data_IF_833200346824
#
_entry.id   IF_833200346824
#
_cell.length_a   1.000
_cell.length_b   1.000
_cell.length_c   1.000
_cell.angle_alpha   90.00
_cell.angle_beta   90.00
_cell.angle_gamma   90.00
#
_symmetry.space_group_name_H-M   'P 1'
#
loop_
_entity.id
_entity.type
_entity.pdbx_description
1 polymer ?
#
# COMPACT_ATOMS: atom_id res chain seq x y z
N UNK A 1 -13.97 -46.53 -15.51
CA UNK A 1 -13.39 -46.34 -14.67
C UNK A 1 -12.36 -45.24 -14.91
N UNK A 2 -11.77 -45.93 -16.10
CA UNK A 2 -10.14 -45.08 -17.30
C UNK A 2 -11.06 -43.49 -16.59
N UNK A 3 -12.41 -43.14 -17.07
CA UNK A 3 -12.79 -41.94 -17.90
C UNK A 3 -13.12 -40.66 -16.90
N UNK A 4 -13.38 -41.73 -15.77
CA UNK A 4 -13.80 -40.48 -14.64
C UNK A 4 -12.21 -40.25 -14.21
N UNK A 5 -11.34 -40.83 -14.09
CA UNK A 5 -10.16 -40.46 -13.56
C UNK A 5 -9.00 -39.46 -14.59
N UNK A 6 -9.41 -39.74 -16.08
CA UNK A 6 -9.24 -38.89 -16.87
C UNK A 6 -9.72 -37.57 -17.07
N UNK A 7 -11.04 -37.38 -16.60
CA UNK A 7 -12.08 -36.21 -16.43
C UNK A 7 -11.35 -35.09 -14.76
N UNK A 8 -11.45 -36.38 -14.19
CA UNK A 8 -10.93 -35.01 -12.81
C UNK A 8 -9.50 -35.01 -13.01
N UNK A 9 -8.43 -35.43 -13.57
CA UNK A 9 -7.32 -34.97 -14.24
C UNK A 9 -7.21 -33.40 -15.08
N UNK A 10 -8.01 -33.94 -15.88
CA UNK A 10 -8.67 -32.58 -16.82
C UNK A 10 -8.91 -31.43 -16.07
N UNK A 11 -9.88 -31.80 -14.58
CA UNK A 11 -11.02 -30.62 -14.17
C UNK A 11 -9.62 -29.52 -13.15
N UNK A 12 -8.44 -30.83 -12.71
CA UNK A 12 -7.60 -29.89 -11.95
C UNK A 12 -6.54 -29.14 -12.63
N UNK A 13 -5.99 -29.71 -13.87
CA UNK A 13 -5.41 -28.54 -14.91
C UNK A 13 -6.27 -27.71 -15.75
N UNK A 14 -6.99 -27.86 -15.73
CA UNK A 14 -7.60 -26.47 -16.10
C UNK A 14 -7.94 -25.35 -15.06
N UNK A 15 -8.48 -25.84 -13.70
CA UNK A 15 -8.36 -24.82 -12.43
C UNK A 15 -7.10 -24.72 -11.88
N UNK A 16 -5.88 -25.18 -12.20
CA UNK A 16 -4.88 -24.88 -12.01
C UNK A 16 -4.39 -23.99 -13.26
N UNK A 17 -4.65 -23.84 -13.82
CA UNK A 17 -4.21 -22.90 -15.19
C UNK A 17 -5.00 -21.51 -14.78
N UNK A 18 -6.54 -21.31 -14.94
CA UNK A 18 -7.62 -20.17 -14.69
C UNK A 18 -6.89 -20.07 -13.34
N UNK A 19 -6.33 -20.72 -12.27
CA UNK A 19 -6.04 -19.52 -10.46
C UNK A 19 -5.00 -18.74 -11.33
N UNK A 20 -3.79 -19.25 -11.88
CA UNK A 20 -3.07 -18.78 -12.52
C UNK A 20 -2.98 -17.90 -13.40
N UNK A 21 -3.66 -17.70 -13.78
CA UNK A 21 -4.21 -16.70 -15.15
C UNK A 21 -5.12 -15.43 -14.03
N UNK A 22 -5.77 -15.94 -13.57
CA UNK A 22 -6.52 -14.80 -12.37
C UNK A 22 -5.32 -14.45 -11.69
N UNK A 23 -4.69 -14.68 -11.02
CA UNK A 23 -3.41 -14.18 -9.93
C UNK A 23 -2.27 -13.00 -10.57
N UNK A 24 -1.96 -14.06 -11.94
CA UNK A 24 -1.48 -12.78 -12.46
C UNK A 24 -2.00 -11.29 -13.09
N UNK A 25 -3.31 -11.84 -13.73
CA UNK A 25 -4.12 -10.52 -14.02
C UNK A 25 -4.28 -9.49 -12.66
N UNK A 26 -4.80 -10.27 -11.37
CA UNK A 26 -4.93 -9.08 -10.63
C UNK A 26 -3.55 -8.59 -9.68
N UNK A 27 -2.03 -8.98 -9.83
CA UNK A 27 -0.67 -8.32 -9.48
C UNK A 27 -0.67 -7.60 -10.51
N UNK A 28 -1.30 -7.86 -11.63
CA UNK A 28 -1.05 -6.56 -13.03
C UNK A 28 -1.70 -5.37 -12.68
N UNK A 29 -2.97 -6.01 -12.34
CA UNK A 29 -4.36 -4.64 -12.15
C UNK A 29 -3.57 -3.98 -10.69
N UNK A 30 -3.04 -4.65 -9.74
CA UNK A 30 -2.60 -3.82 -8.35
C UNK A 30 -1.09 -3.12 -9.25
N UNK A 31 -0.93 -3.80 -9.47
CA UNK A 31 0.68 -2.88 -10.22
C UNK A 31 0.48 -1.76 -11.04
N UNK A 32 -0.72 -1.81 -12.13
CA UNK A 32 -1.25 -0.91 -12.91
C UNK A 32 -1.54 0.55 -11.98
N UNK A 33 -2.45 0.11 -11.21
CA UNK A 33 -3.31 0.85 -9.84
C UNK A 33 -1.94 1.49 -9.39
N UNK A 34 -1.27 0.36 -8.65
CA UNK A 34 -0.05 1.46 -7.90
C UNK A 34 0.40 2.85 -8.83
N UNK A 35 0.68 2.48 -10.50
CA UNK A 35 1.40 3.57 -11.10
C UNK A 35 1.10 4.34 -11.81
N UNK A 36 -0.84 4.02 -12.01
CA UNK A 36 -1.62 5.48 -12.29
C UNK A 36 -1.97 5.93 -11.16
N UNK A 37 -2.01 5.17 -9.75
CA UNK A 37 -2.60 6.42 -8.78
C UNK A 37 -0.10 6.79 -8.77
N UNK A 38 0.79 6.75 -8.95
CA UNK A 38 1.72 7.23 -8.73
C UNK A 38 1.89 8.89 -9.32
N UNK A 39 1.17 9.22 -10.45
CA UNK A 39 1.01 10.20 -11.34
C UNK A 39 -0.12 10.71 -10.73
N UNK A 40 -0.81 10.86 -9.52
CA UNK A 40 -1.74 11.36 -8.97
C UNK A 40 -1.26 11.45 -7.44
N UNK A 41 -0.50 10.32 -7.21
CA UNK A 41 -0.45 10.10 -5.78
C UNK A 41 1.25 11.16 -5.05
N UNK A 42 1.33 11.82 -6.17
CA UNK A 42 2.34 13.25 -5.54
C UNK A 42 1.92 13.82 -4.81
N UNK A 43 0.31 14.67 -5.52
CA UNK A 43 -0.33 15.60 -4.89
C UNK A 43 -0.93 14.79 -3.33
N UNK A 44 -1.31 13.70 -3.76
CA UNK A 44 -2.28 13.03 -2.72
C UNK A 44 -1.27 12.87 -1.34
N UNK A 45 -0.19 12.46 -1.59
CA UNK A 45 1.23 12.08 -0.19
C UNK A 45 1.27 13.26 0.40
N UNK A 46 1.36 14.43 -0.24
CA UNK A 46 1.57 15.53 0.54
C UNK A 46 0.22 16.16 1.58
N UNK A 47 -0.91 16.34 0.94
CA UNK A 47 -2.22 16.00 1.55
C UNK A 47 -2.32 15.26 3.13
N UNK A 48 -1.51 13.80 2.72
CA UNK A 48 -2.06 12.85 3.29
C UNK A 48 -1.15 13.33 4.62
N UNK A 49 0.03 13.64 4.14
CA UNK A 49 1.04 14.05 5.24
C UNK A 49 0.82 15.30 6.09
N UNK A 50 -0.20 16.21 5.31
CA UNK A 50 -0.40 17.40 6.70
C UNK A 50 -1.63 16.94 7.14
N UNK A 51 -2.79 16.24 7.11
CA UNK A 51 -3.22 15.41 7.66
C UNK A 51 -2.89 14.65 8.94
N UNK A 52 -1.81 13.85 8.63
CA UNK A 52 -1.46 13.20 9.59
C UNK A 52 -0.58 13.78 10.66
N UNK A 53 -0.02 14.92 10.00
CA UNK A 53 1.13 15.57 11.07
C UNK A 53 -0.03 16.77 11.90
N UNK A 54 -1.84 17.08 11.32
CA UNK A 54 -2.00 17.74 11.79
C UNK A 54 -2.89 17.04 13.06
N UNK A 55 -3.02 15.71 12.68
CA UNK A 55 -3.93 14.70 13.66
C UNK A 55 -2.79 14.22 14.67
N UNK A 56 -1.72 14.11 14.56
CA UNK A 56 -0.36 14.27 15.41
C UNK A 56 -0.71 15.10 16.87
N UNK A 57 -0.61 16.29 16.04
CA UNK A 57 -0.14 17.47 16.71
C UNK A 57 -1.73 17.53 17.86
N UNK A 58 -2.83 17.90 17.05
CA UNK A 58 -3.90 17.90 17.84
C UNK A 58 -3.31 16.64 19.22
N UNK A 59 -3.53 15.32 18.53
CA UNK A 59 -3.34 14.59 19.41
C UNK A 59 -2.27 15.21 20.72
N UNK A 60 -0.94 15.43 20.40
CA UNK A 60 -0.33 15.74 21.21
C UNK A 60 -0.62 16.82 22.27
N UNK A 61 -1.95 17.97 21.64
CA UNK A 61 -2.07 19.10 22.73
C UNK A 61 -3.23 18.39 23.47
N UNK A 62 -4.12 17.27 23.26
CA UNK A 62 -5.28 16.87 23.82
C UNK A 62 -4.67 15.66 25.08
N UNK A 63 -3.84 15.05 24.52
CA UNK A 63 -3.40 13.87 25.42
C UNK A 63 -2.52 14.33 26.51
N UNK A 64 -1.66 15.91 26.25
CA UNK A 64 -0.42 15.61 26.89
C UNK A 64 0.81 14.61 27.37
N UNK A 65 0.81 13.85 26.34
CA UNK A 65 1.55 13.03 26.70
C UNK A 65 2.05 12.54 25.50
N UNK A 66 3.39 11.96 25.12
CA UNK A 66 4.67 11.92 23.99
C UNK A 66 3.50 10.69 22.90
N UNK A 67 3.31 10.69 21.69
CA UNK A 67 2.76 9.82 21.24
C UNK A 67 3.33 8.22 20.77
N UNK A 68 4.20 7.96 21.67
CA UNK A 68 4.54 6.62 22.09
C UNK A 68 3.59 5.71 23.20
N UNK A 69 2.50 6.29 23.93
CA UNK A 69 2.09 5.49 24.97
C UNK A 69 0.97 4.84 24.70
N UNK A 70 0.32 4.82 23.24
CA UNK A 70 -0.35 3.22 22.77
C UNK A 70 0.13 3.08 21.60
N UNK A 71 -0.30 1.84 21.12
CA UNK A 71 -0.12 0.96 20.02
C UNK A 71 -0.58 1.73 18.62
N UNK A 72 -1.59 2.38 18.90
CA UNK A 72 -2.05 3.22 18.10
C UNK A 72 -1.14 4.31 17.47
N UNK A 73 -0.86 5.19 18.64
CA UNK A 73 -0.37 6.10 18.65
C UNK A 73 0.83 5.97 18.03
N UNK A 74 1.63 4.97 18.27
CA UNK A 74 2.82 4.76 17.97
C UNK A 74 2.63 4.60 15.96
N UNK A 75 1.97 3.14 15.76
CA UNK A 75 1.24 3.53 14.19
C UNK A 75 1.00 4.61 13.92
N UNK A 76 0.53 5.77 14.28
CA UNK A 76 0.21 7.28 13.37
C UNK A 76 1.85 7.65 13.47
N UNK A 77 2.67 7.87 14.70
CA UNK A 77 4.03 7.85 14.46
C UNK A 77 4.83 7.24 13.54
N UNK A 78 4.80 6.19 13.54
CA UNK A 78 5.48 5.38 12.08
C UNK A 78 4.56 5.62 11.27
N UNK A 79 3.95 5.81 10.61
CA UNK A 79 3.43 6.34 9.65
C UNK A 79 3.60 7.75 9.23
N UNK A 80 3.77 8.33 9.60
CA UNK A 80 4.24 10.11 9.95
C UNK A 80 5.71 9.80 9.06
N UNK A 81 6.64 9.08 10.22
CA UNK A 81 7.79 8.49 9.91
C UNK A 81 8.26 8.21 8.60
N UNK A 82 7.80 7.16 7.77
CA UNK A 82 7.27 6.45 6.59
C UNK A 82 7.11 7.44 5.25
N UNK A 83 6.10 8.09 5.66
CA UNK A 83 6.05 9.75 5.02
C UNK A 83 7.28 10.62 4.44
N UNK A 84 7.59 10.57 5.65
CA UNK A 84 8.81 11.61 5.60
C UNK A 84 10.03 10.97 4.49
N UNK A 85 10.42 9.57 4.91
CA UNK A 85 11.29 8.88 4.14
C UNK A 85 10.95 8.54 2.85
N UNK A 86 9.61 8.82 2.52
CA UNK A 86 8.90 9.01 0.60
C UNK A 86 9.44 10.28 0.31
N UNK A 87 8.81 11.34 1.17
CA UNK A 87 8.91 12.46 0.55
C UNK A 87 10.93 13.09 0.51
N UNK A 88 11.78 12.37 0.95
CA UNK A 88 12.93 13.01 1.14
C UNK A 88 13.43 12.57 -0.17
N UNK A 89 13.76 11.64 -1.15
CA UNK A 89 13.44 11.21 -2.42
C UNK A 89 13.55 12.16 -3.39
N UNK A 90 11.64 12.87 -2.77
CA UNK A 90 11.44 13.91 -3.84
C UNK A 90 12.11 15.59 -3.76
N UNK A 91 12.46 15.54 -2.59
CA UNK A 91 13.02 17.15 -2.65
C UNK A 91 14.80 17.26 -3.07
N UNK A 92 15.05 15.94 -3.44
CA UNK A 92 16.11 15.51 -3.83
C UNK A 92 16.42 15.62 -5.24
N UNK A 93 15.20 15.50 -6.13
CA UNK A 93 15.06 14.95 -7.68
C UNK A 93 14.60 16.81 -7.94
N UNK A 94 14.00 17.38 -7.01
CA UNK A 94 13.65 18.75 -7.64
C UNK A 94 14.63 20.08 -7.48
N UNK A 95 15.79 19.46 -6.64
CA UNK A 95 16.67 20.82 -6.76
C UNK A 95 17.79 20.34 -7.93
N UNK A 96 17.72 19.24 -8.99
CA UNK A 96 18.45 18.67 -9.93
C UNK A 96 18.01 18.83 -11.65
N UNK A 97 16.91 19.88 -11.72
CA UNK A 97 16.41 20.72 -12.39
C UNK A 97 16.72 22.03 -12.59
#
# INVERSE_FOLDING_TARGET
MIFSTLEHILTHISFSVVSIVISIHLITLLVSEIVGLYNSSEKGMIITFFCITGLLVTRWIFSNHLPFSDLYESLIFLSWGFSIFHMIPRLKNLKTI
#
